data_IF_372990851254
#
_entry.id   IF_372990851254
#
_cell.length_a   1.000
_cell.length_b   1.000
_cell.length_c   1.000
_cell.angle_alpha   90.00
_cell.angle_beta   90.00
_cell.angle_gamma   90.00
#
_symmetry.space_group_name_H-M   'P 1'
#
loop_
_entity.id
_entity.type
_entity.pdbx_description
1 polymer ?
#
# COMPACT_ATOMS: atom_id res chain seq x y z
N UNK A 1 -37.05 35.94 -18.25
CA UNK A 1 -36.38 35.08 -20.25
C UNK A 1 -35.41 33.84 -19.57
N UNK A 2 -35.75 32.92 -19.75
CA UNK A 2 -34.12 32.04 -19.66
C UNK A 2 -33.12 32.77 -20.69
N UNK A 3 -32.21 33.41 -20.94
CA UNK A 3 -30.55 33.63 -21.12
C UNK A 3 -30.27 32.08 -21.85
N UNK A 4 -30.98 31.86 -23.09
CA UNK A 4 -30.05 30.95 -23.64
C UNK A 4 -28.73 31.43 -24.40
N UNK A 5 -27.71 31.14 -23.56
CA UNK A 5 -26.14 31.50 -24.11
C UNK A 5 -26.19 30.82 -25.45
N UNK A 6 -26.38 31.09 -26.34
CA UNK A 6 -25.96 30.52 -27.64
C UNK A 6 -24.31 30.50 -27.41
N UNK A 7 -24.04 29.22 -27.33
CA UNK A 7 -22.51 28.87 -27.91
C UNK A 7 -22.29 29.03 -28.93
N UNK A 8 -21.40 30.59 -28.85
CA UNK A 8 -20.19 30.80 -29.70
C UNK A 8 -19.49 29.61 -30.43
N UNK A 9 -20.08 28.58 -31.63
CA UNK A 9 -19.49 27.53 -31.55
C UNK A 9 -18.39 27.92 -32.57
N UNK A 10 -17.49 28.70 -32.95
CA UNK A 10 -16.49 29.02 -33.54
C UNK A 10 -14.92 29.74 -33.02
N UNK A 11 -15.28 29.71 -31.66
CA UNK A 11 -14.37 29.73 -31.02
C UNK A 11 -12.78 29.52 -31.67
N UNK A 12 -11.57 29.90 -32.20
CA UNK A 12 -10.43 29.58 -32.57
C UNK A 12 -9.40 29.73 -31.40
N UNK A 13 -9.64 29.87 -30.12
CA UNK A 13 -9.21 29.44 -28.82
C UNK A 13 -8.65 28.16 -28.63
N UNK A 14 -7.57 27.95 -28.23
CA UNK A 14 -6.88 26.65 -28.14
C UNK A 14 -7.10 25.91 -26.74
N UNK A 15 -7.52 26.56 -25.89
CA UNK A 15 -7.84 25.65 -24.89
C UNK A 15 -9.45 25.59 -24.79
N UNK A 16 -9.73 27.04 -25.53
CA UNK A 16 -11.42 26.47 -25.82
C UNK A 16 -12.06 25.56 -26.34
N UNK A 17 -11.00 25.32 -27.52
CA UNK A 17 -11.22 23.90 -28.24
C UNK A 17 -10.84 22.89 -27.49
N UNK A 18 -9.44 22.51 -27.10
CA UNK A 18 -9.65 21.21 -25.72
C UNK A 18 -10.32 20.84 -25.20
N UNK A 19 -10.92 21.99 -24.22
CA UNK A 19 -11.99 21.74 -23.04
C UNK A 19 -13.12 21.23 -23.82
N UNK A 20 -13.71 21.47 -24.83
CA UNK A 20 -14.43 21.37 -25.24
C UNK A 20 -14.73 19.84 -25.89
N UNK A 21 -13.33 19.63 -26.44
CA UNK A 21 -12.99 18.03 -27.24
C UNK A 21 -13.10 17.35 -25.90
N UNK A 22 -12.62 17.63 -24.90
CA UNK A 22 -12.61 16.52 -23.30
C UNK A 22 -14.42 16.15 -22.91
N UNK A 23 -14.49 17.69 -22.98
CA UNK A 23 -16.30 17.61 -22.24
C UNK A 23 -17.10 16.91 -23.08
N UNK A 24 -17.10 16.44 -24.91
CA UNK A 24 -17.13 15.69 -25.30
C UNK A 24 -17.41 14.25 -25.51
N UNK A 25 -16.71 13.67 -24.42
CA UNK A 25 -16.17 12.31 -24.15
C UNK A 25 -17.14 11.98 -22.86
N UNK A 26 -18.10 10.90 -22.52
CA UNK A 26 -18.21 10.11 -21.53
C UNK A 26 -17.14 10.54 -20.64
N UNK A 27 -16.90 10.43 -19.50
CA UNK A 27 -16.45 10.22 -18.03
C UNK A 27 -16.20 8.86 -18.12
N UNK A 28 -14.55 8.02 -17.80
CA UNK A 28 -14.56 6.91 -17.25
C UNK A 28 -14.97 6.65 -15.95
N UNK A 29 -16.00 5.57 -15.56
CA UNK A 29 -15.96 5.51 -14.10
C UNK A 29 -16.24 4.79 -13.48
N UNK A 30 -15.86 3.23 -14.31
CA UNK A 30 -16.00 1.96 -13.71
C UNK A 30 -14.75 1.09 -13.81
N UNK A 31 -13.75 1.35 -14.69
CA UNK A 31 -12.59 0.53 -14.40
C UNK A 31 -11.42 0.95 -13.12
N UNK A 32 -12.04 1.91 -12.49
CA UNK A 32 -11.70 2.38 -11.29
C UNK A 32 -11.60 1.41 -10.03
N UNK A 33 -12.94 0.90 -10.39
CA UNK A 33 -12.53 -0.63 -9.39
C UNK A 33 -11.87 -1.89 -9.17
N UNK A 34 -11.55 -2.01 -10.65
CA UNK A 34 -10.55 -2.82 -10.90
C UNK A 34 -8.51 -2.68 -10.50
N UNK A 35 -8.13 -3.95 -11.14
CA UNK A 35 -6.77 -3.63 -10.74
C UNK A 35 -6.10 -3.05 -12.63
N UNK A 36 -5.28 -2.55 -12.48
CA UNK A 36 -4.41 -2.06 -13.89
C UNK A 36 -2.50 -1.84 -13.33
N UNK A 37 -2.12 -3.24 -14.44
CA UNK A 37 -0.75 -3.09 -13.99
C UNK A 37 -0.11 -1.64 -14.84
N UNK A 38 1.56 -1.44 -14.06
CA UNK A 38 1.81 -0.34 -14.66
C UNK A 38 3.52 -0.57 -14.19
N UNK A 39 4.18 0.66 -14.64
CA UNK A 39 5.32 0.50 -13.67
C UNK A 39 6.04 0.89 -12.33
N UNK A 40 6.33 -0.29 -12.00
CA UNK A 40 6.44 -0.28 -10.17
C UNK A 40 5.74 -1.55 -9.63
N UNK A 41 4.19 -1.47 -10.19
CA UNK A 41 3.16 -2.28 -9.71
C UNK A 41 3.05 -3.45 -10.52
N UNK A 42 3.08 -4.94 -10.24
CA UNK A 42 2.44 -5.92 -10.83
C UNK A 42 2.34 -6.86 -10.23
N UNK A 43 1.13 -7.47 -10.95
CA UNK A 43 0.29 -8.62 -10.57
C UNK A 43 1.01 -10.15 -10.16
N UNK A 44 0.99 -10.72 -9.12
CA UNK A 44 1.73 -12.59 -9.51
C UNK A 44 1.33 -13.64 -9.49
N UNK A 45 1.62 -14.22 -9.98
CA UNK A 45 0.71 -15.60 -10.58
C UNK A 45 0.38 -16.00 -9.00
N UNK A 46 1.14 -15.76 -8.35
CA UNK A 46 0.54 -16.42 -6.67
C UNK A 46 -0.28 -16.00 -6.01
N UNK A 47 -1.10 -16.65 -5.54
CA UNK A 47 -2.37 -16.07 -5.15
C UNK A 47 -3.13 -16.95 -3.58
N UNK A 48 -3.94 -16.46 -3.08
CA UNK A 48 -4.69 -17.07 -1.52
C UNK A 48 -5.57 -16.99 -1.46
N UNK A 49 -6.14 -17.80 -0.92
CA UNK A 49 -7.52 -17.66 -0.68
C UNK A 49 -8.00 -16.44 0.23
N UNK A 50 -8.87 -15.93 -0.08
CA UNK A 50 -9.25 -14.54 0.70
C UNK A 50 -10.21 -15.12 1.55
N UNK A 51 -10.72 -15.63 1.68
CA UNK A 51 -11.91 -16.19 3.41
C UNK A 51 -10.98 -16.90 4.28
N UNK A 52 -10.15 -17.31 3.94
CA UNK A 52 -9.33 -17.78 4.73
C UNK A 52 -8.49 -16.53 5.46
N UNK A 53 -7.95 -15.71 4.75
CA UNK A 53 -6.87 -14.36 4.90
C UNK A 53 -7.60 -13.68 5.94
N UNK A 54 -9.08 -13.34 5.88
CA UNK A 54 -10.16 -12.92 6.88
C UNK A 54 -10.72 -13.69 7.96
N UNK A 55 -10.54 -14.81 7.96
CA UNK A 55 -10.43 -15.41 9.27
C UNK A 55 -9.33 -15.36 9.97
N UNK A 56 -8.00 -15.66 9.31
CA UNK A 56 -7.11 -15.32 9.69
C UNK A 56 -6.32 -14.12 10.97
N UNK A 57 -7.24 -13.34 9.51
CA UNK A 57 -7.19 -11.56 10.42
C UNK A 57 -8.35 -11.48 11.78
N UNK A 58 -9.10 -11.74 11.68
CA UNK A 58 -10.20 -12.27 12.95
C UNK A 58 -8.99 -12.85 14.06
N UNK A 59 -8.65 -14.10 13.57
CA UNK A 59 -8.02 -14.79 14.49
C UNK A 59 -6.69 -14.28 15.08
N UNK A 60 -5.68 -13.57 14.51
CA UNK A 60 -5.12 -12.76 15.35
C UNK A 60 -5.33 -11.59 15.66
N UNK A 61 -6.48 -10.91 15.31
CA UNK A 61 -7.02 -9.38 16.55
C UNK A 61 -7.55 -10.18 17.63
N UNK A 62 -7.74 -11.13 17.92
CA UNK A 62 -7.88 -11.66 19.09
C UNK A 62 -6.83 -12.18 19.81
N UNK A 63 -5.85 -12.34 19.61
CA UNK A 63 -4.42 -12.68 20.07
C UNK A 63 -3.73 -11.45 20.39
N UNK A 64 -3.59 -10.03 19.37
CA UNK A 64 -2.94 -9.35 19.52
C UNK A 64 -3.71 -7.95 19.42
N UNK A 65 -3.51 -6.75 19.46
CA UNK A 65 -4.24 -5.43 19.12
C UNK A 65 -3.03 -5.46 18.32
N UNK A 66 -3.64 -3.79 17.50
CA UNK A 66 -2.66 -3.08 16.60
C UNK A 66 -1.77 -2.35 16.99
N UNK A 67 -0.59 -2.40 16.91
CA UNK A 67 0.70 -1.50 17.03
C UNK A 67 1.00 0.13 16.94
N UNK A 68 1.64 0.82 16.83
CA UNK A 68 2.30 1.89 16.18
C UNK A 68 1.96 2.96 17.10
N UNK A 69 2.47 4.51 16.85
CA UNK A 69 2.04 5.37 17.73
C UNK A 69 1.09 7.09 16.80
N UNK A 70 0.86 6.39 15.18
CA UNK A 70 -0.05 6.65 14.74
C UNK A 70 -1.23 6.48 14.45
N UNK A 71 -1.89 5.41 15.49
CA UNK A 71 -3.38 5.02 14.90
C UNK A 71 -4.35 5.71 15.28
N UNK A 72 -4.03 6.90 16.23
CA UNK A 72 -5.55 8.44 15.81
C UNK A 72 -5.33 8.88 14.56
N UNK A 73 -4.03 8.86 13.89
CA UNK A 73 -3.57 9.43 12.79
C UNK A 73 -4.07 7.98 11.66
N UNK A 74 -5.01 7.45 11.96
CA UNK A 74 -5.01 5.91 10.83
C UNK A 74 -4.11 5.39 10.19
N UNK A 75 -2.97 5.23 10.96
CA UNK A 75 -1.95 4.45 10.72
C UNK A 75 -2.08 3.05 12.22
N UNK A 76 -2.03 1.65 11.50
CA UNK A 76 -1.71 0.69 12.62
C UNK A 76 -0.92 -0.63 11.98
N UNK A 77 0.05 -1.08 12.70
CA UNK A 77 0.98 -2.37 12.70
C UNK A 77 0.54 -3.30 13.20
N UNK A 78 0.42 -4.37 13.05
CA UNK A 78 0.68 -5.98 13.67
C UNK A 78 1.65 -6.99 13.11
N UNK A 79 2.48 -7.05 13.36
CA UNK A 79 4.19 -7.38 13.39
C UNK A 79 3.69 -9.22 12.94
N UNK A 80 3.94 -9.52 11.56
CA UNK A 80 3.77 -11.24 11.74
C UNK A 80 5.18 -12.02 11.64
N UNK A 81 6.29 -11.29 11.43
CA UNK A 81 7.76 -11.60 11.76
C UNK A 81 8.13 -11.00 12.48
N UNK A 82 9.75 -11.71 13.42
CA UNK A 82 10.20 -10.45 14.24
C UNK A 82 11.53 -11.30 13.95
N UNK A 83 12.50 -10.71 14.84
CA UNK A 83 14.06 -10.99 15.21
C UNK A 83 13.39 -12.91 15.63
N UNK A 84 15.03 -13.11 15.87
CA UNK A 84 15.39 -14.61 16.68
C UNK A 84 14.83 -14.09 18.08
N UNK A 85 13.97 -14.42 18.78
CA UNK A 85 13.88 -14.41 19.88
C UNK A 85 13.20 -13.10 20.65
N UNK A 86 13.00 -12.04 19.61
CA UNK A 86 12.39 -10.58 19.70
C UNK A 86 11.02 -10.85 20.55
N UNK A 87 10.37 -10.20 21.52
CA UNK A 87 9.37 -10.34 21.95
C UNK A 87 9.05 -8.82 22.19
N UNK A 88 9.60 -7.24 21.91
CA UNK A 88 9.26 -6.34 21.74
C UNK A 88 9.45 -5.79 21.02
N UNK A 89 8.54 -4.91 20.69
CA UNK A 89 8.89 -3.50 18.83
C UNK A 89 9.40 -2.36 19.32
N UNK A 90 10.31 -1.72 18.57
CA UNK A 90 10.52 -0.26 18.73
C UNK A 90 9.82 0.22 17.26
N UNK A 91 9.46 1.68 17.52
CA UNK A 91 8.98 2.48 16.38
C UNK A 91 9.59 2.19 15.27
N UNK A 92 11.01 2.26 15.16
CA UNK A 92 11.48 2.00 13.85
C UNK A 92 11.21 0.57 13.28
N UNK A 93 10.94 -0.34 14.17
CA UNK A 93 10.88 -1.66 13.64
C UNK A 93 9.27 -1.76 12.99
N UNK A 94 8.23 -0.83 13.27
CA UNK A 94 7.05 -0.89 13.12
C UNK A 94 6.84 -0.08 11.58
N UNK A 95 7.68 1.20 11.60
CA UNK A 95 7.71 2.06 10.44
C UNK A 95 8.96 1.81 9.93
N UNK A 96 10.00 2.27 9.81
CA UNK A 96 11.63 2.14 9.28
C UNK A 96 11.92 2.81 8.41
N UNK A 97 13.18 3.09 7.94
CA UNK A 97 13.73 3.80 7.30
C UNK A 97 13.02 4.03 5.83
N UNK A 98 12.64 5.64 5.66
CA UNK A 98 11.63 6.02 3.95
C UNK A 98 12.48 7.53 4.33
N UNK A 99 12.91 7.88 2.63
CA UNK A 99 12.89 9.44 2.39
C UNK A 99 11.88 9.92 1.75
N UNK A 100 12.00 11.67 2.02
CA UNK A 100 10.48 12.30 1.81
C UNK A 100 11.13 13.46 1.57
N UNK A 101 10.23 14.69 1.06
CA UNK A 101 10.78 15.28 0.54
C UNK A 101 9.82 16.65 1.43
N UNK A 102 9.73 16.96 2.04
CA UNK A 102 9.05 18.36 2.59
C UNK A 102 9.48 19.30 2.68
N UNK A 103 10.38 20.31 1.97
CA UNK A 103 10.89 21.45 1.66
C UNK A 103 9.66 22.26 0.68
N UNK A 104 10.18 23.45 0.66
CA UNK A 104 9.77 24.29 -0.58
C UNK A 104 11.00 24.08 -2.17
N UNK A 105 12.22 23.81 -1.32
CA UNK A 105 13.38 22.68 -2.01
C UNK A 105 13.40 21.86 -2.60
N UNK A 106 12.05 21.27 -2.39
CA UNK A 106 12.35 19.48 -3.46
C UNK A 106 13.48 18.83 -2.46
N UNK A 107 14.26 18.75 -1.61
CA UNK A 107 15.32 18.04 -0.80
C UNK A 107 14.72 17.14 -0.37
N UNK A 108 15.67 15.81 -0.65
CA UNK A 108 15.19 14.78 -0.22
C UNK A 108 15.85 14.58 1.34
N UNK A 109 15.26 14.38 2.01
CA UNK A 109 15.87 13.66 3.82
C UNK A 109 15.26 12.57 4.12
N UNK A 110 16.17 11.67 4.62
CA UNK A 110 15.56 10.26 5.02
C UNK A 110 15.14 10.91 6.62
N UNK A 111 14.09 9.39 6.77
CA UNK A 111 13.44 9.34 8.40
C UNK A 111 14.21 8.45 9.05
N UNK A 112 13.83 8.18 10.20
CA UNK A 112 14.22 6.43 10.98
C UNK A 112 15.54 6.04 10.13
N UNK A 113 16.13 4.88 10.96
CA UNK A 113 17.00 4.51 10.49
C UNK A 113 16.78 3.19 9.94
N UNK A 114 17.96 2.70 8.99
CA UNK A 114 17.52 1.61 8.23
C UNK A 114 17.67 0.38 9.19
N UNK A 115 16.56 -0.28 8.40
CA UNK A 115 16.44 -1.93 9.28
C UNK A 115 16.80 -3.06 8.36
N UNK A 116 17.62 -3.85 9.01
CA UNK A 116 18.09 -5.08 8.24
C UNK A 116 16.85 -6.17 8.08
N UNK A 117 16.35 -6.62 7.19
CA UNK A 117 15.18 -6.53 6.83
C UNK A 117 15.25 -8.35 6.94
N UNK A 118 16.18 -9.09 6.39
CA UNK A 118 17.17 -9.95 6.28
C UNK A 118 16.68 -10.44 8.36
N UNK A 119 16.77 -9.78 8.89
CA UNK A 119 17.16 -10.07 10.53
C UNK A 119 15.78 -10.75 10.88
N UNK A 120 14.53 -10.06 10.26
CA UNK A 120 12.92 -10.78 10.53
C UNK A 120 12.87 -11.66 10.18
N UNK A 121 13.70 -12.51 10.40
CA UNK A 121 13.43 -14.32 9.44
C UNK A 121 12.57 -15.07 10.21
N UNK A 122 12.13 -14.90 11.14
CA UNK A 122 11.20 -15.79 12.25
C UNK A 122 9.68 -15.66 11.93
N UNK A 123 8.93 -15.79 12.00
CA UNK A 123 7.31 -16.06 11.77
C UNK A 123 7.03 -15.88 13.13
N UNK A 124 6.19 -14.74 13.62
CA UNK A 124 5.64 -14.53 15.06
C UNK A 124 4.89 -15.23 15.82
N UNK A 125 5.48 -16.41 16.95
CA UNK A 125 4.79 -17.49 17.73
C UNK A 125 3.35 -17.40 17.84
N UNK A 126 3.01 -15.87 18.54
CA UNK A 126 1.47 -15.91 18.75
C UNK A 126 0.86 -16.37 17.23
N UNK A 127 1.05 -16.30 16.50
CA UNK A 127 0.12 -16.46 15.33
C UNK A 127 0.65 -17.97 14.66
N UNK A 128 1.12 -18.47 15.52
CA UNK A 128 1.37 -20.17 14.82
C UNK A 128 0.00 -20.83 14.90
N UNK A 129 -0.29 -21.43 13.00
CA UNK A 129 -1.63 -22.04 13.43
C UNK A 129 -2.77 -21.33 12.49
N UNK A 130 -2.31 -20.18 12.39
CA UNK A 130 -3.21 -19.27 11.47
C UNK A 130 -2.75 -18.98 9.79
N UNK A 131 -3.32 -19.13 9.02
CA UNK A 131 -3.43 -19.02 7.39
C UNK A 131 -2.30 -18.03 7.19
N UNK A 132 -2.13 -17.12 8.01
CA UNK A 132 -0.57 -16.04 7.84
C UNK A 132 0.43 -16.68 8.28
N UNK A 133 0.73 -17.62 8.75
CA UNK A 133 1.91 -18.50 8.95
C UNK A 133 2.51 -19.42 7.50
N UNK A 134 1.06 -19.90 6.95
CA UNK A 134 1.15 -20.59 5.55
C UNK A 134 1.49 -19.64 4.68
N UNK A 135 0.84 -18.22 4.88
CA UNK A 135 1.10 -16.94 3.98
C UNK A 135 2.60 -17.02 3.28
N UNK A 136 3.11 -16.44 5.15
CA UNK A 136 4.47 -16.40 4.64
C UNK A 136 5.34 -17.44 4.65
N UNK A 137 4.78 -18.48 4.99
CA UNK A 137 5.89 -19.54 4.18
C UNK A 137 5.92 -19.64 3.02
N UNK A 138 4.98 -19.62 2.05
CA UNK A 138 4.54 -19.59 0.86
C UNK A 138 5.46 -18.54 -0.23
N UNK A 139 5.63 -17.49 0.68
CA UNK A 139 6.35 -16.11 0.28
C UNK A 139 8.19 -16.46 0.20
N UNK A 140 8.15 -17.04 1.99
CA UNK A 140 9.23 -17.43 2.25
C UNK A 140 10.32 -18.52 1.21
N UNK A 141 9.48 -19.24 0.72
CA UNK A 141 10.08 -20.33 -0.48
C UNK A 141 10.29 -19.67 -1.39
N UNK A 142 10.00 -18.36 -2.05
CA UNK A 142 10.19 -18.09 -3.47
C UNK A 142 10.91 -16.84 -3.41
N UNK A 143 11.20 -16.01 -1.83
CA UNK A 143 11.85 -14.82 -1.98
C UNK A 143 12.73 -14.66 -0.39
N UNK A 144 13.76 -14.40 -0.57
CA UNK A 144 14.20 -13.61 0.93
C UNK A 144 12.82 -12.55 1.45
N UNK A 145 12.56 -12.78 2.38
CA UNK A 145 11.27 -12.05 3.44
C UNK A 145 11.75 -11.70 4.28
N UNK A 146 11.48 -10.70 4.42
CA UNK A 146 12.37 -9.56 5.62
C UNK A 146 10.56 -9.26 6.55
N UNK A 147 10.49 -7.97 7.39
CA UNK A 147 9.06 -7.38 8.33
C UNK A 147 8.36 -7.81 6.97
N UNK A 148 7.45 -8.52 7.98
CA UNK A 148 6.16 -9.17 7.01
C UNK A 148 5.01 -8.46 8.20
N UNK A 149 3.88 -7.32 8.00
CA UNK A 149 2.96 -6.87 8.84
C UNK A 149 1.84 -6.63 8.71
N UNK A 150 0.58 -7.07 9.15
CA UNK A 150 -0.43 -6.59 8.86
C UNK A 150 -0.74 -5.15 9.02
N UNK A 151 -0.96 -4.30 7.75
CA UNK A 151 -1.15 -2.61 8.00
C UNK A 151 -2.28 -2.45 7.88
N UNK A 152 -3.10 -1.42 8.64
CA UNK A 152 -4.74 -0.63 8.54
C UNK A 152 -4.58 0.37 8.44
N UNK A 153 -5.30 0.99 7.83
CA UNK A 153 -5.32 2.55 7.42
C UNK A 153 -6.85 2.78 7.31
N UNK A 154 -6.99 3.94 8.18
CA UNK A 154 -8.50 4.89 8.80
C UNK A 154 -8.98 5.06 7.12
N UNK A 155 -10.44 5.45 7.63
CA UNK A 155 -10.72 6.00 6.73
C UNK A 155 -11.00 7.84 6.12
N UNK A 156 -10.61 7.93 4.92
CA UNK A 156 -10.29 9.06 3.86
C UNK A 156 -8.92 9.80 4.59
N UNK A 157 -7.58 8.98 4.40
CA UNK A 157 -6.32 8.82 4.86
C UNK A 157 -5.17 8.64 3.40
N UNK A 158 -3.87 9.38 3.40
CA UNK A 158 -3.26 8.56 2.75
C UNK A 158 -1.42 8.34 3.86
N UNK A 159 -1.26 7.77 3.58
CA UNK A 159 0.19 7.48 4.01
C UNK A 159 1.16 8.78 3.72
N UNK A 160 2.34 9.23 4.34
CA UNK A 160 3.55 10.18 3.64
C UNK A 160 3.54 10.10 1.88
N UNK A 161 3.60 11.10 1.31
CA UNK A 161 4.84 10.67 -0.10
C UNK A 161 6.10 10.44 -0.19
N UNK A 162 6.52 9.00 -0.06
CA UNK A 162 7.90 8.70 0.01
C UNK A 162 8.49 7.92 -0.68
N UNK A 163 9.34 7.33 -0.51
CA UNK A 163 10.47 6.06 -0.97
C UNK A 163 11.36 5.54 0.34
N UNK A 164 11.46 3.85 -0.34
CA UNK A 164 11.42 3.40 0.89
C UNK A 164 13.14 2.76 0.28
N UNK A 165 14.09 1.95 1.08
CA UNK A 165 15.30 1.05 0.64
C UNK A 165 14.73 0.01 -0.42
N UNK A 166 13.77 -0.85 0.04
CA UNK A 166 13.34 -1.70 -0.57
C UNK A 166 11.77 -1.83 -0.97
N UNK A 167 11.81 -2.83 -1.87
CA UNK A 167 10.15 -2.78 -2.35
C UNK A 167 9.89 -4.09 -1.35
N UNK A 168 8.36 -4.10 -2.28
CA UNK A 168 7.42 -4.80 -1.35
C UNK A 168 6.09 -5.64 -1.42
N UNK A 169 5.66 -6.72 -0.83
CA UNK A 169 4.34 -7.82 -1.46
C UNK A 169 3.66 -6.76 -0.56
N UNK A 170 2.51 -6.71 -1.73
CA UNK A 170 1.34 -6.52 -0.75
C UNK A 170 0.00 -7.77 -1.30
N UNK A 171 -0.79 -7.61 -0.01
CA UNK A 171 -2.06 -8.81 -0.18
C UNK A 171 -3.03 -8.10 0.62
N UNK A 172 -4.14 -7.36 -0.37
CA UNK A 172 -4.67 -6.83 0.32
C UNK A 172 -5.84 -7.93 0.86
N UNK A 173 -6.78 -7.35 2.16
CA UNK A 173 -7.49 -8.52 3.08
C UNK A 173 -8.86 -7.07 2.75
N UNK A 174 -9.07 -6.42 3.37
CA UNK A 174 -10.07 -5.50 3.06
C UNK A 174 -9.86 -4.08 2.34
N UNK A 175 -10.58 -4.09 1.54
CA UNK A 175 -10.27 -3.16 0.46
C UNK A 175 -11.60 -2.31 0.02
N UNK A 176 -11.54 -0.89 -0.61
CA UNK A 176 -13.03 -0.67 -1.14
C UNK A 176 -12.17 -0.02 -2.33
N UNK A 177 -12.99 1.09 -3.57
CA UNK A 177 -12.61 1.52 -4.08
C UNK A 177 -11.80 2.60 -4.20
N UNK A 178 -11.95 3.34 -3.11
CA UNK A 178 -10.74 3.99 -2.85
C UNK A 178 -9.78 4.19 -2.11
N UNK A 179 -9.23 2.39 -1.87
CA UNK A 179 -8.10 2.30 -1.24
C UNK A 179 -7.00 2.03 -2.68
N UNK A 180 -6.21 3.33 -3.38
CA UNK A 180 -5.47 3.44 -4.05
C UNK A 180 -4.10 3.29 -3.47
N UNK A 181 -3.47 2.67 -4.50
CA UNK A 181 -1.68 2.85 -4.39
C UNK A 181 -0.72 3.43 -5.72
N UNK A 182 -0.38 4.33 -5.55
CA UNK A 182 0.34 5.26 -6.21
C UNK A 182 1.64 4.89 -5.90
N UNK A 183 2.67 4.67 -7.38
CA UNK A 183 3.99 4.62 -7.55
C UNK A 183 4.21 5.46 -8.53
N UNK A 184 5.40 6.80 -8.38
CA UNK A 184 5.57 7.47 -9.20
C UNK A 184 4.28 8.31 -9.66
N UNK A 185 3.73 7.77 -10.80
CA UNK A 185 3.06 8.65 -11.25
C UNK A 185 1.53 7.13 -12.07
N UNK A 186 2.02 5.99 -11.46
CA UNK A 186 1.46 5.15 -11.95
C UNK A 186 -0.27 4.89 -10.36
N UNK A 187 -1.15 5.02 -10.24
CA UNK A 187 -2.04 4.70 -9.91
C UNK A 187 -3.32 3.77 -10.47
N UNK A 188 -3.33 2.21 -9.09
CA UNK A 188 -4.44 1.59 -9.15
C UNK A 188 -5.00 1.07 -7.75
N UNK A 189 -6.32 0.68 -8.13
CA UNK A 189 -6.70 -0.02 -6.84
C UNK A 189 -6.44 -1.60 -6.46
N UNK A 190 -6.10 -1.95 -5.68
CA UNK A 190 -5.67 -3.15 -5.57
C UNK A 190 -6.54 -3.95 -4.66
N UNK A 191 -7.70 -5.10 -5.33
CA UNK A 191 -8.59 -6.04 -5.05
C UNK A 191 -8.35 -6.78 -3.97
N UNK A 192 -8.91 -7.02 -3.18
CA UNK A 192 -9.10 -7.97 -2.36
C UNK A 192 -9.72 -9.06 -2.32
N UNK A 193 -8.80 -10.36 -3.13
CA UNK A 193 -9.80 -11.00 -3.96
C UNK A 193 -8.39 -12.35 -3.94
N UNK A 194 -7.50 -12.40 -2.76
CA UNK A 194 -5.85 -13.14 -2.96
C UNK A 194 -5.14 -13.02 -3.34
N UNK A 195 -4.88 -12.05 -4.41
CA UNK A 195 -4.17 -11.78 -5.38
C UNK A 195 -2.56 -11.20 -4.86
N UNK A 196 -1.39 -11.35 -5.20
CA UNK A 196 -0.04 -10.79 -4.53
C UNK A 196 0.16 -10.25 -5.47
N UNK A 197 0.92 -8.62 -5.04
CA UNK A 197 1.29 -7.58 -5.51
C UNK A 197 2.59 -7.51 -5.52
N UNK A 198 3.77 -7.17 -6.19
CA UNK A 198 4.49 -6.37 -6.30
C UNK A 198 4.81 -5.18 -6.16
N UNK A 199 5.17 -4.31 -5.51
CA UNK A 199 5.21 -2.84 -5.63
C UNK A 199 6.72 -2.40 -5.58
N UNK A 200 7.04 -1.69 -6.59
CA UNK A 200 8.70 -1.10 -5.80
C UNK A 200 8.76 0.53 -5.12
N UNK A 201 8.36 0.22 -3.84
CA UNK A 201 8.28 1.09 -3.07
C UNK A 201 9.60 1.83 -2.81
N UNK A 202 10.82 1.30 -3.58
CA UNK A 202 11.76 2.09 -3.90
C UNK A 202 11.80 3.27 -4.73
N UNK A 203 10.66 3.22 -5.95
CA UNK A 203 10.28 4.53 -6.48
C UNK A 203 9.40 5.41 -5.20
N UNK A 204 9.03 6.63 -5.44
CA UNK A 204 8.05 7.38 -4.37
C UNK A 204 6.50 7.08 -4.44
N UNK A 205 6.02 6.95 -3.36
CA UNK A 205 4.55 5.90 -3.51
C UNK A 205 3.74 6.44 -2.32
N UNK A 206 2.15 6.22 -2.47
CA UNK A 206 1.66 6.31 -1.22
C UNK A 206 0.17 5.49 -1.26
N UNK A 207 -0.27 5.00 -0.21
CA UNK A 207 -1.29 4.36 0.00
C UNK A 207 -2.22 5.20 0.70
N UNK A 208 -3.20 4.96 -0.12
CA UNK A 208 -4.53 5.88 0.08
C UNK A 208 -6.16 5.02 0.83
N UNK A 209 -6.71 5.60 1.12
CA UNK A 209 -7.75 5.12 1.75
C UNK A 209 -9.11 6.30 1.55
N UNK A 210 -9.47 6.55 0.65
CA UNK A 210 -10.60 7.60 0.44
C UNK A 210 -11.71 6.99 0.44
N UNK A 211 -12.04 5.84 0.93
CA UNK A 211 -13.70 5.47 1.22
C UNK A 211 -13.72 5.37 2.36
N UNK A 212 -15.31 4.63 3.08
CA UNK A 212 -15.63 4.90 4.35
C UNK A 212 -15.30 3.50 4.94
N UNK A 213 -14.41 2.69 4.39
CA UNK A 213 -14.65 1.64 5.80
C UNK A 213 -12.72 1.37 5.32
N UNK A 214 -12.29 0.55 6.60
CA UNK A 214 -10.86 0.47 6.92
C UNK A 214 -10.37 -0.41 6.03
N UNK A 215 -8.73 0.03 5.84
CA UNK A 215 -8.11 -0.95 4.20
C UNK A 215 -7.03 -1.39 4.82
N UNK A 216 -7.09 -2.64 5.11
CA UNK A 216 -6.14 -3.99 5.49
C UNK A 216 -5.29 -4.31 4.56
N UNK A 217 -4.11 -4.78 4.80
CA UNK A 217 -3.27 -5.59 3.25
C UNK A 217 -2.02 -5.94 4.75
N UNK A 218 -1.79 -7.31 3.91
CA UNK A 218 -0.05 -7.72 4.82
C UNK A 218 0.17 -7.34 3.79
N UNK A 219 1.42 -7.04 4.32
CA UNK A 219 2.52 -5.94 3.73
C UNK A 219 4.08 -6.68 3.92
N UNK A 220 4.96 -7.74 2.90
CA UNK A 220 6.26 -8.00 3.67
C UNK A 220 7.06 -7.46 2.74
N UNK A 221 8.48 -7.10 3.20
CA UNK A 221 9.48 -6.14 2.62
C UNK A 221 10.41 -7.49 2.03
N UNK A 222 10.43 -7.29 0.82
CA UNK A 222 11.34 -8.15 0.22
C UNK A 222 13.20 -7.65 0.96
N UNK A 223 13.86 -8.77 1.44
CA UNK A 223 14.79 -8.76 2.10
C UNK A 223 15.93 -8.88 0.93
N UNK A 224 15.98 -8.17 -0.08
CA UNK A 224 17.20 -8.28 -1.11
C UNK A 224 18.44 -6.23 -0.63
N UNK A 225 19.48 -6.46 -1.36
CA UNK A 225 20.16 -5.25 -0.88
C UNK A 225 19.13 -3.98 -1.12
N UNK A 226 19.32 -3.34 0.15
CA UNK A 226 18.39 -2.02 0.14
C UNK A 226 19.41 -0.73 -0.50
N UNK A 227 18.89 0.24 -1.12
CA UNK A 227 19.25 1.32 -1.46
C UNK A 227 19.59 2.07 -0.21
N UNK A 228 20.65 2.98 0.04
CA UNK A 228 21.05 3.18 1.40
C UNK A 228 20.86 5.04 1.04
N UNK A 229 20.97 5.55 -0.23
CA UNK A 229 20.92 7.02 -0.16
C UNK A 229 19.85 7.35 -1.19
#
# INVERSE_FOLDING_TARGET
>A
MPLTKQSNDNSTDVDVQAIRGWMGTQAETKSVAGFVAGPGIQRLELKFDIDLLNEALEQCLKLDAYMGNMQDQGFAAMPLTQRPGQTEWTTNDLSGRYWIRTGEDYIEEPREDLVPEIDFSQFNPKFKGTYFEHVHQELAKRFPIGRTRVLSKGLYNCNSWHRDPEPRLHIPLITNPGSLFVVNHHVTHLPADGSVYFTDTRGYHTALNGGETQRVHIVAALAYEQVKE
#
